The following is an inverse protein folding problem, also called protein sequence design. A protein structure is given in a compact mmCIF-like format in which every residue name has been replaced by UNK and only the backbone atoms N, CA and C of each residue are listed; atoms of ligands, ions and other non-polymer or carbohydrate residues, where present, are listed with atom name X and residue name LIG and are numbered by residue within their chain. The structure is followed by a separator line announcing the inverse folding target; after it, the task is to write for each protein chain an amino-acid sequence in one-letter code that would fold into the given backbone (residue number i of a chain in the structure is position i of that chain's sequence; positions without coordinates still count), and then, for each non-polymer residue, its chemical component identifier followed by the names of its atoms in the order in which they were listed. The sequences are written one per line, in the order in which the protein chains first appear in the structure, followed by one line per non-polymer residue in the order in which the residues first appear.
data_IF_765191696071
#
_entry.id   IF_765191696071
#
_cell.length_a   1.000
_cell.length_b   1.000
_cell.length_c   1.000
_cell.angle_alpha   90.00
_cell.angle_beta   90.00
_cell.angle_gamma   90.00
#
_symmetry.space_group_name_H-M   'P 1'
#
loop_
_entity.id
_entity.type
_entity.pdbx_description
1 polymer ?
#
# COMPACT_ATOMS: atom_id res chain seq x y z
N UNK A 1 -13.50 4.69 13.77
CA UNK A 1 -13.01 5.06 12.25
C UNK A 1 -12.26 3.82 11.47
N UNK A 2 -12.07 2.93 10.75
CA UNK A 2 -11.89 2.16 10.31
C UNK A 2 -10.51 3.21 9.48
N UNK A 3 -9.30 2.65 9.20
CA UNK A 3 -8.15 3.72 9.26
C UNK A 3 -7.41 3.26 7.91
N UNK A 4 -7.72 1.72 7.14
CA UNK A 4 -6.78 1.64 6.04
C UNK A 4 -6.95 2.42 4.91
N UNK A 5 -5.54 2.64 3.97
CA UNK A 5 -6.04 3.14 2.68
C UNK A 5 -6.36 2.20 1.46
N UNK A 6 -6.48 0.83 1.69
CA UNK A 6 -7.27 0.01 0.83
C UNK A 6 -9.07 0.26 0.95
N UNK A 7 -9.38 0.28 2.40
CA UNK A 7 -10.94 0.51 2.29
C UNK A 7 -11.00 1.68 1.25
N UNK A 8 -10.43 2.89 1.96
CA UNK A 8 -10.36 4.28 1.13
C UNK A 8 -10.59 3.97 -0.27
N UNK A 9 -9.91 2.79 -1.27
CA UNK A 9 -9.60 2.50 -2.58
C UNK A 9 -10.93 2.21 -2.82
N UNK A 10 -11.43 0.78 -2.27
CA UNK A 10 -12.80 0.40 -2.53
C UNK A 10 -13.59 1.65 -2.46
N UNK A 11 -13.69 1.87 -1.47
CA UNK A 11 -14.97 3.15 -1.86
C UNK A 11 -15.20 3.55 -2.76
N UNK A 12 -14.15 4.41 -3.36
CA UNK A 12 -13.47 5.42 -4.33
C UNK A 12 -14.15 4.58 -5.60
N UNK A 13 -13.73 3.26 -5.55
CA UNK A 13 -13.52 2.18 -6.71
C UNK A 13 -15.28 2.21 -6.64
N UNK A 14 -15.92 2.03 -5.40
CA UNK A 14 -17.59 1.84 -5.55
C UNK A 14 -17.84 2.82 -6.23
N UNK A 15 -18.47 3.66 -6.03
CA UNK A 15 -18.71 5.20 -5.92
C UNK A 15 -18.84 5.33 -8.00
N UNK A 16 -17.49 5.02 -8.08
CA UNK A 16 -17.25 4.79 -9.73
C UNK A 16 -17.70 4.06 -10.59
N UNK A 17 -17.80 3.01 -9.63
CA UNK A 17 -18.78 1.74 -10.42
C UNK A 17 -19.94 1.48 -10.19
N UNK A 18 -20.53 2.81 -9.30
CA UNK A 18 -21.99 2.10 -9.16
C UNK A 18 -22.24 0.75 -8.51
N UNK A 19 -21.12 0.22 -7.35
CA UNK A 19 -21.43 -0.78 -6.86
C UNK A 19 -22.10 -0.26 -5.55
N UNK A 20 -22.84 -1.08 -4.28
CA UNK A 20 -22.91 -0.96 -3.06
C UNK A 20 -21.88 -0.96 -2.20
N UNK A 21 -21.35 0.69 -1.73
CA UNK A 21 -19.58 0.00 -1.23
C UNK A 21 -19.92 -0.68 0.27
N UNK A 22 -21.15 -0.43 0.81
CA UNK A 22 -21.31 -1.36 2.08
C UNK A 22 -21.49 -2.79 1.66
N UNK A 23 -21.91 -3.23 1.07
CA UNK A 23 -21.77 -4.79 0.20
C UNK A 23 -20.25 -4.67 -0.09
N UNK A 24 -18.95 -4.19 -0.56
CA UNK A 24 -18.11 -3.92 -1.56
C UNK A 24 -17.27 -4.23 -0.41
N UNK A 25 -17.67 -3.29 1.22
CA UNK A 25 -17.00 -3.86 2.04
C UNK A 25 -16.87 -4.45 3.00
N UNK A 26 -18.05 -5.23 2.94
CA UNK A 26 -18.10 -6.50 3.92
C UNK A 26 -17.36 -7.46 3.55
N UNK A 27 -17.72 -7.67 2.15
CA UNK A 27 -17.49 -8.42 1.55
C UNK A 27 -15.55 -8.98 1.34
N UNK A 28 -15.41 -7.47 1.06
CA UNK A 28 -13.74 -7.47 1.62
C UNK A 28 -13.33 -7.59 3.24
N UNK A 29 -14.06 -7.28 4.10
CA UNK A 29 -13.63 -7.49 5.76
C UNK A 29 -13.96 -9.04 5.37
N UNK A 30 -14.44 -9.94 5.02
CA UNK A 30 -14.45 -11.06 5.22
C UNK A 30 -13.49 -11.81 4.47
N UNK A 31 -13.35 -11.29 3.21
CA UNK A 31 -12.22 -12.16 2.65
C UNK A 31 -10.95 -12.13 3.41
N UNK A 32 -10.75 -10.34 4.37
CA UNK A 32 -9.77 -10.32 4.71
C UNK A 32 -9.43 -11.34 5.96
N UNK A 33 -10.97 -11.67 6.92
CA UNK A 33 -10.80 -12.34 7.98
C UNK A 33 -10.46 -13.79 7.29
N UNK A 34 -10.40 -14.48 6.72
CA UNK A 34 -10.42 -15.51 6.00
C UNK A 34 -8.73 -16.11 5.46
N UNK A 35 -8.34 -15.11 5.47
CA UNK A 35 -6.78 -15.14 4.44
C UNK A 35 -5.81 -15.97 4.94
N UNK A 36 -5.76 -17.48 4.39
CA UNK A 36 -4.89 -18.61 4.66
C UNK A 36 -3.69 -18.32 5.22
N UNK A 37 -3.19 -19.40 5.24
CA UNK A 37 -1.79 -20.06 5.48
C UNK A 37 -0.50 -19.32 4.77
N UNK A 38 -1.15 -19.43 3.37
CA UNK A 38 0.21 -18.97 2.29
C UNK A 38 0.26 -17.11 2.75
N UNK A 39 -0.60 -16.61 2.90
CA UNK A 39 -0.52 -15.12 3.16
C UNK A 39 -0.92 -14.78 4.32
N UNK A 40 -0.32 -15.91 5.92
CA UNK A 40 -0.13 -15.17 7.01
C UNK A 40 0.76 -14.28 7.55
N UNK A 41 2.21 -14.15 6.55
CA UNK A 41 2.61 -12.62 6.49
C UNK A 41 1.94 -11.59 6.66
N UNK A 42 1.01 -11.05 5.84
CA UNK A 42 -0.54 -9.92 5.97
C UNK A 42 -1.39 -9.99 7.29
N UNK A 43 -1.71 -11.27 7.37
CA UNK A 43 -2.45 -11.39 8.31
C UNK A 43 -2.08 -10.90 9.98
N UNK A 44 -0.25 -10.90 10.14
CA UNK A 44 0.23 -10.05 11.17
C UNK A 44 0.14 -8.76 10.88
N UNK A 45 0.12 -8.29 9.81
CA UNK A 45 0.42 -6.89 9.56
C UNK A 45 -1.48 -5.80 9.06
N UNK A 46 -1.79 -6.68 9.40
CA UNK A 46 -3.57 -6.34 9.54
C UNK A 46 -4.26 -4.89 10.44
N UNK A 47 -3.23 -4.57 11.75
CA UNK A 47 -3.06 -3.97 12.79
C UNK A 47 -2.66 -2.75 11.75
N UNK A 48 -1.36 -2.62 11.38
CA UNK A 48 -0.18 -1.35 10.82
C UNK A 48 -1.31 -1.00 9.32
N UNK A 49 -1.68 -2.03 8.90
CA UNK A 49 -2.62 -1.47 7.41
C UNK A 49 -4.07 -1.15 8.19
N UNK A 50 -4.44 -0.85 9.03
CA UNK A 50 -5.60 -0.54 9.71
C UNK A 50 -6.47 -1.38 9.64
N UNK A 51 -6.99 -2.38 9.50
CA UNK A 51 -7.86 -3.46 9.79
C UNK A 51 -8.09 -3.69 11.15
N UNK A 52 -7.18 -3.58 12.40
CA UNK A 52 -7.73 -3.65 14.00
C UNK A 52 -8.05 -2.37 14.27
N UNK A 53 -9.47 -2.35 15.12
CA UNK A 53 -9.60 -1.74 15.64
C UNK A 53 -9.98 -1.72 17.25
N UNK A 54 -9.21 -1.09 18.65
CA UNK A 54 -9.46 -1.76 19.97
C UNK A 54 -10.78 -1.54 20.31
N UNK A 55 -11.75 -0.76 19.29
CA UNK A 55 -12.95 -0.68 19.12
C UNK A 55 -14.25 -1.02 19.18
N UNK A 56 -13.78 -1.85 17.77
CA UNK A 56 -14.90 -2.23 16.80
C UNK A 56 -15.70 -1.83 16.03
N UNK A 57 -15.69 -0.54 15.51
CA UNK A 57 -16.45 0.22 14.80
C UNK A 57 -16.08 -0.33 13.43
N UNK A 58 -16.92 -0.70 12.44
CA UNK A 58 -17.14 -0.29 10.86
C UNK A 58 -16.78 1.13 10.45
N UNK A 59 -16.09 0.84 9.13
CA UNK A 59 -15.62 1.85 8.46
C UNK A 59 -17.05 2.82 7.89
N UNK A 60 -17.45 4.38 8.35
CA UNK A 60 -18.33 5.17 8.34
C UNK A 60 -18.40 5.45 6.71
N UNK A 61 -18.51 4.71 5.96
CA UNK A 61 -18.31 5.16 3.77
C UNK A 61 -18.39 6.34 3.76
N UNK A 62 -19.08 7.41 4.49
CA UNK A 62 -19.57 8.67 4.35
C UNK A 62 -18.17 9.03 4.61
N UNK A 63 -18.19 8.66 5.86
CA UNK A 63 -16.61 10.04 6.57
C UNK A 63 -14.98 9.85 5.90
N UNK A 64 -14.67 8.21 5.21
CA UNK A 64 -14.03 7.59 4.47
C UNK A 64 -14.28 8.46 3.09
N UNK A 65 -15.15 8.25 2.47
CA UNK A 65 -15.32 9.63 1.29
C UNK A 65 -15.17 10.88 1.50
N UNK A 66 -15.40 12.03 2.43
CA UNK A 66 -15.02 13.41 3.05
C UNK A 66 -13.68 13.12 2.85
N UNK A 67 -13.01 11.90 3.60
CA UNK A 67 -11.44 12.17 3.63
C UNK A 67 -10.75 12.16 2.75
N UNK A 68 -11.46 11.01 1.76
CA UNK A 68 -10.38 11.04 0.13
C UNK A 68 -10.45 12.34 -0.63
N UNK A 69 -11.99 13.13 -0.29
CA UNK A 69 -12.09 14.24 -0.80
C UNK A 69 -10.92 15.80 -0.42
N UNK A 70 -10.87 15.34 1.13
CA UNK A 70 -9.53 16.24 1.71
C UNK A 70 -8.02 15.96 1.64
N UNK A 71 -7.89 14.47 1.14
CA UNK A 71 -6.64 13.99 0.39
C UNK A 71 -6.23 14.19 -1.11
N UNK A 72 -7.78 14.72 -2.13
CA UNK A 72 -7.51 15.54 -3.35
C UNK A 72 -7.31 14.10 -4.09
N UNK A 73 -7.68 12.70 -3.71
CA UNK A 73 -8.15 11.40 -4.26
C UNK A 73 -8.63 11.70 -5.66
N UNK A 74 -8.41 11.25 -7.10
CA UNK A 74 -9.28 11.04 -8.24
C UNK A 74 -9.84 10.00 -7.86
N UNK A 75 -11.18 10.06 -8.02
CA UNK A 75 -11.60 8.62 -7.81
C UNK A 75 -11.70 7.87 -9.21
N UNK A 76 -11.91 8.95 -10.50
CA UNK A 76 -11.47 8.27 -11.40
C UNK A 76 -10.21 7.56 -11.83
N UNK A 77 -9.16 7.92 -11.26
CA UNK A 77 -7.56 7.61 -11.17
C UNK A 77 -7.53 6.33 -10.54
N UNK A 78 -7.86 6.58 -9.38
CA UNK A 78 -8.47 5.47 -8.41
C UNK A 78 -8.67 4.08 -9.18
N UNK A 79 -10.22 4.39 -9.83
CA UNK A 79 -11.13 3.50 -10.60
C UNK A 79 -10.06 2.93 -11.29
N UNK A 80 -9.17 3.06 -12.13
CA UNK A 80 -8.78 2.89 -13.36
C UNK A 80 -7.61 2.23 -13.30
N UNK A 81 -6.96 2.66 -11.94
CA UNK A 81 -6.16 1.88 -11.61
C UNK A 81 -6.27 0.35 -10.80
N UNK A 82 -7.47 0.39 -10.13
CA UNK A 82 -7.96 -0.38 -9.56
C UNK A 82 -8.50 -1.89 -10.24
N UNK A 83 -9.26 -1.23 -11.36
CA UNK A 83 -10.06 -2.14 -12.82
C UNK A 83 -8.05 -2.80 -13.42
N UNK A 84 -7.09 -1.96 -13.43
CA UNK A 84 -5.73 -2.86 -14.17
C UNK A 84 -5.25 -3.62 -13.24
N UNK A 85 -5.53 -3.07 -11.99
CA UNK A 85 -4.64 -4.47 -10.90
C UNK A 85 -5.92 -5.73 -11.20
N UNK A 86 -7.14 -5.36 -11.54
CA UNK A 86 -8.52 -6.62 -11.19
C UNK A 86 -8.02 -7.60 -12.60
N UNK A 87 -7.37 -7.04 -14.18
CA UNK A 87 -7.20 -7.98 -14.77
C UNK A 87 -5.81 -8.51 -14.65
N UNK A 88 -5.19 -8.19 -13.97
CA UNK A 88 -4.06 -9.00 -13.12
C UNK A 88 -4.27 -10.28 -12.64
N UNK A 89 -5.34 -10.11 -11.88
CA UNK A 89 -5.82 -10.67 -10.66
C UNK A 89 -7.47 -12.19 -11.97
N UNK A 90 -7.08 -11.61 -13.15
CA UNK A 90 -8.14 -12.34 -14.07
C UNK A 90 -9.49 -12.34 -13.60
N UNK A 91 -9.84 -11.20 -12.01
CA UNK A 91 -11.15 -10.44 -11.98
C UNK A 91 -12.21 -11.32 -12.98
N UNK A 92 -13.40 -11.53 -12.38
CA UNK A 92 -15.14 -12.01 -13.28
C UNK A 92 -15.44 -10.75 -13.36
N UNK A 93 -14.99 -9.96 -12.70
CA UNK A 93 -16.17 -8.37 -12.66
C UNK A 93 -15.97 -7.52 -11.54
N UNK A 94 -16.20 -6.10 -11.76
CA UNK A 94 -16.16 -5.31 -10.79
C UNK A 94 -15.94 -5.39 -9.07
N UNK A 95 -16.98 -6.71 -8.92
CA UNK A 95 -17.48 -6.80 -7.06
C UNK A 95 -16.42 -7.70 -7.20
N UNK A 96 -14.82 -8.13 -7.56
CA UNK A 96 -13.78 -8.89 -7.25
C UNK A 96 -13.22 -7.52 -6.64
N UNK A 97 -12.95 -6.54 -6.85
CA UNK A 97 -12.40 -5.72 -5.77
C UNK A 97 -12.22 -5.93 -4.62
N UNK A 98 -13.50 -6.49 -4.38
CA UNK A 98 -13.33 -6.79 -2.74
C UNK A 98 -12.41 -8.26 -2.13
N UNK A 99 -11.34 -8.72 -3.53
CA UNK A 99 -10.22 -9.37 -3.21
C UNK A 99 -9.40 -9.34 -2.94
N UNK A 100 -8.99 -7.69 -3.99
CA UNK A 100 -7.76 -6.97 -3.81
C UNK A 100 -6.92 -7.41 -2.06
N UNK A 101 -5.86 -7.58 -1.73
CA UNK A 101 -5.06 -8.17 -0.87
C UNK A 101 -4.97 -6.56 -0.12
N UNK A 102 -4.98 -6.56 1.39
CA UNK A 102 -4.73 -5.34 2.58
C UNK A 102 -3.77 -4.68 2.07
N UNK A 103 -2.88 -5.29 1.70
CA UNK A 103 -1.32 -4.44 1.20
C UNK A 103 -1.81 -3.24 -0.56
N UNK A 104 -1.66 -2.24 -0.25
CA UNK A 104 -1.26 -1.67 -1.66
C UNK A 104 -0.75 -2.27 -2.94
N UNK A 105 -0.68 -2.28 -4.12
CA UNK A 105 0.31 -2.46 -5.52
C UNK A 105 0.42 -1.27 -5.17
N UNK A 106 1.45 -0.93 -5.82
CA UNK A 106 2.85 -0.28 -6.56
C UNK A 106 2.30 1.32 -6.96
N UNK A 107 1.09 0.94 -8.00
CA UNK A 107 0.51 1.79 -8.76
C UNK A 107 -0.21 2.83 -7.60
N UNK A 108 -1.05 1.88 -7.04
CA UNK A 108 -1.96 2.42 -6.10
C UNK A 108 -1.28 3.04 -4.84
N UNK A 109 -0.26 2.76 -4.09
CA UNK A 109 1.18 3.85 -3.72
C UNK A 109 1.37 5.00 -4.39
N UNK A 110 1.46 4.83 -5.23
CA UNK A 110 1.75 5.87 -6.39
C UNK A 110 0.95 6.88 -6.10
N UNK A 111 -0.34 6.43 -6.55
CA UNK A 111 -1.70 7.63 -6.33
C UNK A 111 -1.55 7.48 -4.36
N UNK A 112 -1.77 7.28 -3.80
CA UNK A 112 -1.82 7.48 -2.13
C UNK A 112 -0.22 8.46 -1.71
N UNK A 113 1.32 7.70 -2.44
CA UNK A 113 1.89 8.98 -1.77
C UNK A 113 1.74 10.26 -2.32
N UNK A 114 1.25 10.84 -3.90
CA UNK A 114 0.76 11.85 -4.19
C UNK A 114 0.02 12.44 -3.46
N UNK A 115 -1.48 12.12 -3.26
CA UNK A 115 -2.40 12.56 -2.65
C UNK A 115 -2.20 13.06 -0.73
N UNK A 116 -1.03 11.95 -0.56
CA UNK A 116 -0.76 12.35 1.07
C UNK A 116 0.31 13.38 1.13
N UNK A 117 1.22 13.78 -0.23
CA UNK A 117 2.09 14.71 -0.09
C UNK A 117 1.87 16.53 -0.66
N UNK A 118 0.45 16.48 -1.29
CA UNK A 118 0.26 17.43 -1.39
C UNK A 118 -0.95 17.90 -0.41
N UNK A 119 -1.61 17.11 0.14
CA UNK A 119 -2.54 17.29 1.41
C UNK A 119 -2.43 18.00 2.65
N UNK A 120 -2.55 19.01 3.01
CA UNK A 120 -2.93 19.48 4.37
C UNK A 120 -3.81 19.01 5.29
N UNK A 121 -4.30 17.99 4.90
CA UNK A 121 -5.46 17.51 5.81
C UNK A 121 -4.45 15.91 6.48
N UNK A 122 -3.64 15.62 5.62
CA UNK A 122 -2.66 14.83 6.12
C UNK A 122 -1.20 15.18 6.63
N UNK A 123 -0.62 16.17 5.91
CA UNK A 123 0.65 16.89 6.15
C UNK A 123 1.92 15.66 6.10
N UNK A 124 2.18 15.34 5.17
CA UNK A 124 2.83 14.14 5.06
C UNK A 124 4.65 14.05 5.89
N UNK A 125 5.28 15.92 5.52
CA UNK A 125 6.30 15.80 6.38
C UNK A 125 5.94 16.36 7.72
N UNK A 126 5.01 17.01 8.41
CA UNK A 126 4.45 17.02 9.63
C UNK A 126 4.53 15.43 10.52
N UNK A 127 3.86 14.70 9.89
CA UNK A 127 3.59 13.42 10.18
C UNK A 127 4.63 12.39 10.59
N UNK A 128 5.87 12.60 9.40
CA UNK A 128 7.29 11.79 9.39
C UNK A 128 7.79 12.67 10.49
N UNK A 129 8.15 13.96 10.84
CA UNK A 129 8.98 14.32 11.85
C UNK A 129 8.18 14.48 12.80
N UNK A 130 6.50 14.07 13.39
CA UNK A 130 6.27 13.57 14.67
C UNK A 130 6.80 12.43 14.86
N UNK A 131 6.39 11.44 13.99
CA UNK A 131 7.01 9.91 14.06
C UNK A 131 8.57 9.79 14.97
N UNK A 132 9.20 10.97 14.11
CA UNK A 132 10.92 10.82 14.26
C UNK A 132 10.52 11.11 15.86
N UNK A 133 10.45 12.36 16.35
CA UNK A 133 10.39 13.15 17.26
C UNK A 133 9.65 11.67 18.51
N UNK A 134 8.36 11.30 18.25
CA UNK A 134 8.02 10.40 19.08
C UNK A 134 8.89 9.16 19.59
N UNK A 135 9.32 8.52 18.33
CA UNK A 135 10.90 7.44 18.52
C UNK A 135 12.02 7.89 19.24
N UNK A 136 12.23 9.02 19.23
CA UNK A 136 13.31 9.82 20.09
C UNK A 136 13.20 9.87 21.54
N UNK A 137 11.47 9.53 21.97
CA UNK A 137 11.10 9.90 23.19
C UNK A 137 10.74 11.26 23.76
N UNK A 138 10.86 12.19 22.67
CA UNK A 138 10.54 13.66 22.96
C UNK A 138 8.87 13.59 23.28
N UNK A 139 8.73 14.96 24.23
CA UNK A 139 7.05 15.19 24.59
C UNK A 139 6.76 15.94 23.97
N UNK A 140 5.32 15.80 23.26
CA UNK A 140 5.03 16.45 21.91
C UNK A 140 3.28 16.44 23.22
N UNK A 141 3.30 17.84 23.09
CA UNK A 141 2.39 18.61 23.31
C UNK A 141 0.98 18.42 22.85
N UNK A 142 0.19 17.84 23.48
CA UNK A 142 -1.34 16.82 22.40
C UNK A 142 -2.17 17.77 23.60
N UNK A 143 -3.51 18.28 22.67
CA UNK A 143 -5.18 18.84 23.26
C UNK A 143 -5.45 17.26 24.05
N UNK A 144 -6.12 16.35 23.08
CA UNK A 144 -7.16 15.51 23.47
C UNK A 144 -5.94 14.31 23.63
N UNK A 145 -5.33 13.69 24.32
CA UNK A 145 -4.48 12.66 23.94
C UNK A 145 -5.56 10.98 23.30
N UNK A 146 -6.67 10.98 23.50
CA UNK A 146 -7.37 9.85 22.81
C UNK A 146 -7.46 10.04 21.64
N UNK A 147 -8.20 11.41 21.10
CA UNK A 147 -7.89 11.91 19.64
C UNK A 147 -6.62 11.64 19.14
N UNK A 148 -5.69 12.46 19.72
CA UNK A 148 -4.37 12.41 19.05
C UNK A 148 -3.64 10.80 18.82
N UNK A 149 -4.03 10.27 20.08
CA UNK A 149 -3.85 8.53 19.53
C UNK A 149 -4.24 7.89 18.49
N UNK A 150 -5.78 8.42 18.39
CA UNK A 150 -6.43 7.98 17.08
C UNK A 150 -6.24 8.04 15.73
N UNK A 151 -5.67 9.98 15.49
CA UNK A 151 -5.28 10.12 14.69
C UNK A 151 -3.71 9.83 14.07
N UNK A 152 -2.74 9.75 15.10
CA UNK A 152 -1.43 9.06 14.78
C UNK A 152 -1.59 7.19 14.45
N UNK A 153 -2.76 6.57 14.82
CA UNK A 153 -2.97 5.19 14.43
C UNK A 153 -3.22 5.85 12.70
N UNK A 154 -3.78 6.19 12.19
CA UNK A 154 -4.54 6.80 11.41
C UNK A 154 -3.65 7.05 9.96
N UNK A 155 -2.45 8.28 10.88
CA UNK A 155 -1.61 8.49 9.76
C UNK A 155 -0.53 7.20 10.16
N UNK A 156 0.18 6.55 10.67
CA UNK A 156 0.52 5.55 10.98
C UNK A 156 -0.29 4.62 9.64
N UNK A 157 -1.24 3.47 9.51
CA UNK A 157 -1.54 3.16 8.90
C UNK A 157 -1.17 3.46 7.45
N UNK A 158 -1.61 4.75 6.85
CA UNK A 158 -1.31 5.40 5.77
C UNK A 158 0.26 5.46 4.83
N UNK A 159 1.83 5.30 5.94
CA UNK A 159 2.92 5.82 6.45
C UNK A 159 2.89 4.24 5.88
N UNK A 160 2.91 3.19 7.06
CA UNK A 160 2.84 1.74 6.90
C UNK A 160 2.96 1.38 5.58
N UNK A 161 1.20 1.62 4.72
CA UNK A 161 0.91 0.72 3.77
C UNK A 161 2.28 1.64 2.50
N UNK A 162 2.51 2.62 2.54
CA UNK A 162 3.84 3.23 1.51
C UNK A 162 5.08 3.05 2.11
N UNK A 163 5.30 1.95 3.22
CA UNK A 163 6.51 1.95 3.45
C UNK A 163 7.40 2.58 4.09
N UNK A 164 7.28 3.78 4.81
CA UNK A 164 7.46 4.84 5.21
C UNK A 164 7.43 4.91 7.06
N UNK A 165 6.43 3.86 7.50
CA UNK A 165 6.54 3.93 9.28
C UNK A 165 6.89 2.40 9.04
N UNK A 166 7.56 2.08 10.36
CA UNK A 166 7.63 0.59 10.55
C UNK A 166 6.25 0.33 11.48
N UNK A 167 6.40 -1.02 11.89
CA UNK A 167 5.32 -1.74 12.64
C UNK A 167 5.32 -0.88 14.26
N UNK A 168 6.52 -0.52 14.75
CA UNK A 168 7.16 0.31 15.87
C UNK A 168 6.57 1.69 15.69
N UNK A 169 5.74 2.16 15.16
CA UNK A 169 5.39 3.24 14.88
C UNK A 169 6.58 4.60 14.60
N UNK A 170 7.28 4.15 14.50
CA UNK A 170 8.52 4.98 13.65
C UNK A 170 9.14 5.09 12.18
N UNK A 171 9.42 5.64 11.68
CA UNK A 171 9.76 6.27 10.16
C UNK A 171 10.81 5.10 10.10
N UNK A 172 10.83 4.47 8.82
CA UNK A 172 12.15 3.76 8.33
C UNK A 172 12.66 4.17 7.75
N UNK A 173 13.76 3.95 7.19
CA UNK A 173 14.99 4.56 6.35
C UNK A 173 14.77 4.68 5.59
N UNK A 174 13.40 4.77 4.65
CA UNK A 174 13.07 5.46 3.45
C UNK A 174 12.22 6.25 4.00
N UNK A 175 11.28 6.38 4.99
CA UNK A 175 10.52 7.40 5.33
C UNK A 175 11.78 8.19 6.11
N UNK A 176 12.66 8.37 6.24
CA UNK A 176 13.37 9.53 6.87
C UNK A 176 14.28 9.78 5.84
N UNK A 177 14.74 9.04 4.93
CA UNK A 177 15.38 9.80 3.51
C UNK A 177 14.37 10.20 2.72
N UNK A 178 13.19 10.19 2.43
CA UNK A 178 12.05 10.81 1.99
C UNK A 178 11.16 12.15 2.82
N UNK A 179 11.59 12.10 4.15
CA UNK A 179 11.81 13.35 4.72
C UNK A 179 12.45 14.46 4.20
N UNK A 180 13.78 14.22 4.53
CA UNK A 180 15.10 14.83 4.05
C UNK A 180 15.06 15.56 2.87
N UNK A 181 14.52 14.81 1.42
CA UNK A 181 14.01 15.31 0.45
C UNK A 181 12.96 16.15 -0.09
N UNK A 182 12.38 15.82 0.85
CA UNK A 182 11.05 16.84 0.46
C UNK A 182 11.28 18.29 1.21
N UNK A 183 11.85 18.08 2.07
CA UNK A 183 12.60 19.37 2.97
C UNK A 183 13.35 19.73 2.09
N UNK A 184 14.44 19.39 1.08
CA UNK A 184 14.66 20.29 -0.36
C UNK A 184 13.93 20.57 -1.33
N UNK A 185 12.62 20.23 -1.10
CA UNK A 185 11.78 21.01 -2.28
C UNK A 185 12.08 19.46 -3.54
N UNK A 186 12.47 18.28 -3.33
CA UNK A 186 12.07 17.72 -4.43
C UNK A 186 10.82 16.97 -4.39
N UNK A 187 10.36 16.65 -5.44
CA UNK A 187 9.00 15.81 -6.14
C UNK A 187 8.88 14.33 -5.38
N UNK A 188 7.61 13.98 -4.91
CA UNK A 188 7.26 12.74 -4.11
C UNK A 188 7.76 11.48 -4.16
N UNK A 189 7.12 11.57 -5.53
CA UNK A 189 6.85 10.50 -6.45
C UNK A 189 8.22 9.78 -6.55
N UNK A 190 8.66 10.48 -7.54
CA UNK A 190 10.54 10.30 -8.37
C UNK A 190 10.90 10.21 -7.44
N UNK A 191 11.28 10.77 -6.28
CA UNK A 191 12.05 10.85 -4.92
C UNK A 191 11.70 9.27 -4.55
N UNK A 192 10.01 8.96 -3.96
CA UNK A 192 10.18 7.65 -3.03
C UNK A 192 10.38 6.35 -3.86
N UNK A 193 10.20 6.43 -5.40
CA UNK A 193 10.44 5.15 -6.44
C UNK A 193 12.27 5.57 -6.55
N UNK A 194 12.86 6.46 -6.67
CA UNK A 194 14.15 6.79 -6.83
C UNK A 194 15.14 6.19 -5.92
N UNK A 195 14.51 6.69 -4.43
CA UNK A 195 15.13 5.91 -2.99
C UNK A 195 14.75 4.44 -2.94
N UNK A 196 13.83 3.76 -3.13
CA UNK A 196 13.07 2.32 -3.09
C UNK A 196 14.22 1.83 -4.28
N UNK A 197 14.34 2.34 -5.35
CA UNK A 197 15.75 1.66 -6.31
C UNK A 197 16.96 1.76 -6.20
N UNK A 198 17.41 3.30 -6.04
CA UNK A 198 19.19 3.11 -4.97
C UNK A 198 19.28 2.41 -3.83
N UNK A 199 18.41 1.80 -3.24
CA UNK A 199 18.79 0.89 -2.03
C UNK A 199 18.27 -0.65 -2.67
N UNK A 200 17.88 -1.18 -3.87
CA UNK A 200 17.89 -2.28 -4.38
C UNK A 200 16.44 -2.96 -3.55
N UNK A 201 15.44 -2.42 -2.73
CA UNK A 201 14.39 -2.40 -2.53
C UNK A 201 13.21 -2.78 -3.07
N UNK A 202 13.44 -1.91 -4.12
CA UNK A 202 12.40 -1.71 -5.47
C UNK A 202 11.60 -3.57 -5.64
N UNK A 203 12.30 -3.61 -6.16
CA UNK A 203 12.08 -5.43 -6.92
C UNK A 203 11.52 -6.19 -5.47
N UNK A 204 11.88 -5.74 -4.17
CA UNK A 204 11.33 -6.40 -3.27
C UNK A 204 9.94 -6.22 -3.14
N UNK A 205 9.86 -4.92 -3.17
CA UNK A 205 8.23 -4.32 -3.28
C UNK A 205 7.89 -5.01 -4.02
N UNK A 206 7.83 -5.05 -4.99
CA UNK A 206 7.35 -5.54 -6.19
C UNK A 206 6.93 -6.98 -6.15
N UNK A 207 7.89 -8.14 -5.63
CA UNK A 207 7.69 -9.55 -5.19
C UNK A 207 6.79 -9.63 -3.69
N UNK A 208 7.06 -8.70 -3.25
CA UNK A 208 6.20 -9.00 -1.95
C UNK A 208 4.40 -8.49 -2.11
N UNK A 209 4.18 -7.78 -3.49
CA UNK A 209 3.19 -7.17 -4.16
C UNK A 209 2.50 -8.44 -5.59
N UNK A 210 3.53 -9.11 -6.10
CA UNK A 210 3.43 -10.16 -6.82
C UNK A 210 2.65 -11.17 -6.00
N UNK A 211 3.26 -11.83 -4.51
CA UNK A 211 2.68 -12.79 -3.87
C UNK A 211 1.28 -12.15 -3.48
N UNK A 212 1.47 -11.29 -3.27
CA UNK A 212 0.12 -10.37 -2.38
C UNK A 212 -1.11 -10.73 -3.58
N UNK A 213 -1.13 -10.28 -4.55
CA UNK A 213 -2.17 -10.57 -5.55
C UNK A 213 -2.07 -11.85 -6.49
N UNK A 214 -1.40 -13.04 -5.71
CA UNK A 214 -1.55 -14.37 -5.87
C UNK A 214 -0.67 -14.57 -7.35
N UNK A 215 0.33 -13.65 -7.67
CA UNK A 215 1.02 -13.69 -8.67
C UNK A 215 2.23 -14.97 -9.07
N UNK A 216 1.60 -16.09 -9.18
CA UNK A 216 2.51 -17.46 -9.26
C UNK A 216 3.50 -17.79 -10.60
N UNK A 217 3.22 -17.05 -11.71
CA UNK A 217 4.15 -17.62 -12.89
C UNK A 217 4.72 -16.39 -13.32
N UNK A 218 5.99 -16.92 -14.49
CA UNK A 218 6.19 -15.99 -14.92
C UNK A 218 6.09 -14.83 -15.63
N UNK A 219 4.81 -15.48 -16.80
CA UNK A 219 3.76 -14.98 -17.33
C UNK A 219 2.55 -14.03 -16.71
N UNK A 220 1.93 -14.23 -15.35
CA UNK A 220 1.32 -13.33 -14.85
C UNK A 220 2.04 -12.37 -14.23
N UNK A 221 3.42 -12.51 -14.06
CA UNK A 221 4.29 -11.40 -13.70
C UNK A 221 4.64 -10.39 -14.90
N UNK A 222 4.70 -10.89 -16.10
CA UNK A 222 5.28 -10.28 -16.84
C UNK A 222 3.96 -9.40 -17.27
N UNK A 223 2.63 -9.51 -16.67
CA UNK A 223 1.22 -8.99 -17.01
C UNK A 223 1.48 -7.73 -15.65
N UNK A 224 1.18 -8.36 -14.70
CA UNK A 224 1.64 -7.35 -13.60
C UNK A 224 2.36 -6.16 -13.81
N UNK A 225 4.01 -6.18 -14.46
CA UNK A 225 4.59 -5.17 -14.94
C UNK A 225 4.30 -4.81 -16.03
N UNK A 226 3.74 -5.30 -17.36
CA UNK A 226 3.27 -4.02 -18.71
C UNK A 226 2.06 -3.25 -17.59
N UNK A 227 1.07 -3.83 -16.22
CA UNK A 227 0.27 -2.97 -15.72
C UNK A 227 0.92 -1.68 -15.22
N UNK A 228 1.84 -2.34 -14.11
CA UNK A 228 2.49 -1.33 -13.79
C UNK A 228 3.19 -0.03 -14.10
N UNK A 229 3.83 -0.87 -14.99
CA UNK A 229 4.82 0.54 -16.11
C UNK A 229 3.85 1.48 -16.90
N UNK A 230 2.64 0.98 -17.51
CA UNK A 230 2.05 1.92 -17.69
C UNK A 230 1.45 2.62 -16.81
N UNK A 231 0.91 2.71 -15.69
CA UNK A 231 0.42 3.00 -14.54
C UNK A 231 1.49 4.39 -14.05
N UNK A 232 2.41 3.66 -13.69
CA UNK A 232 3.97 4.57 -13.31
C UNK A 232 4.30 5.70 -14.14
N UNK A 233 4.20 5.01 -15.61
CA UNK A 233 4.86 5.98 -16.65
C UNK A 233 3.74 7.30 -16.76
N UNK A 234 2.75 7.02 -16.75
CA UNK A 234 1.84 8.28 -16.71
C UNK A 234 1.90 9.06 -15.59
N UNK A 235 2.50 8.85 -14.71
CA UNK A 235 2.69 9.67 -13.66
C UNK A 235 4.64 10.25 -13.54
N UNK A 236 4.87 9.72 -14.57
CA UNK A 236 6.17 10.35 -14.99
C UNK A 236 7.39 9.72 -14.30
N UNK A 237 7.09 8.41 -14.08
CA UNK A 237 8.33 7.37 -13.48
C UNK A 237 8.45 6.21 -13.99
N UNK A 238 9.16 5.35 -14.27
CA UNK A 238 9.32 4.21 -14.78
C UNK A 238 10.18 2.94 -14.01
N UNK A 239 9.86 1.81 -13.94
CA UNK A 239 9.66 0.38 -13.11
C UNK A 239 11.38 0.37 -13.96
N UNK A 240 12.33 -0.28 -12.97
CA UNK A 240 13.68 -0.75 -13.30
C UNK A 240 13.34 -1.49 -14.10
N UNK A 241 14.32 -1.89 -14.82
CA UNK A 241 14.73 -2.94 -16.29
C UNK A 241 13.83 -4.12 -15.29
N UNK A 242 13.44 -5.20 -16.39
CA UNK A 242 13.12 -5.81 -15.78
C UNK A 242 13.37 -7.17 -14.96
N UNK A 243 14.75 -7.44 -15.62
CA UNK A 243 15.94 -8.30 -15.23
C UNK A 243 16.20 -8.18 -13.49
N UNK A 244 16.44 -6.67 -13.41
CA UNK A 244 16.25 -6.41 -11.96
C UNK A 244 15.51 -6.75 -11.25
N UNK A 245 14.35 -6.44 -11.53
CA UNK A 245 13.34 -7.10 -10.76
C UNK A 245 13.08 -8.87 -10.70
N UNK A 246 13.44 -9.54 -11.90
CA UNK A 246 14.00 -10.99 -11.40
C UNK A 246 14.32 -11.34 -10.93
N UNK A 247 15.53 -10.51 -10.92
CA UNK A 247 15.99 -11.10 -9.38
C UNK A 247 16.02 -10.96 -8.12
N UNK A 248 14.99 -11.07 -8.04
CA UNK A 248 13.82 -11.04 -6.72
C UNK A 248 12.82 -12.12 -6.44
N UNK A 249 13.48 -12.87 -7.80
CA UNK A 249 12.34 -14.15 -7.41
C UNK A 249 13.49 -15.22 -8.42
N UNK A 250 13.06 -16.47 -7.64
CA UNK A 250 13.79 -17.68 -8.33
C UNK A 250 12.40 -18.85 -9.04
N UNK A 251 13.01 -19.44 -10.03
CA UNK A 251 11.98 -20.81 -10.90
C UNK A 251 11.71 -21.69 -9.90
N UNK A 252 10.78 -22.01 -9.90
CA UNK A 252 10.34 -23.49 -9.65
C UNK A 252 9.56 -24.38 -10.91
N UNK A 253 10.29 -25.83 -10.95
CA UNK A 253 9.10 -26.45 -11.42
C UNK A 253 8.06 -27.37 -11.32
N UNK A 254 6.88 -26.77 -11.82
CA UNK A 254 5.43 -27.11 -11.04
C UNK A 254 5.13 -28.91 -11.48
N UNK A 255 4.51 -29.37 -10.47
CA UNK A 255 4.40 -30.68 -11.30
C UNK A 255 3.35 -30.48 -11.91
N UNK A 256 2.60 -29.92 -12.73
CA UNK A 256 1.60 -29.55 -13.83
C UNK A 256 2.47 -29.00 -15.02
N UNK A 257 3.87 -28.98 -14.83
CA UNK A 257 4.83 -28.46 -16.21
C UNK A 257 4.82 -26.44 -16.23
N UNK A 258 4.56 -26.21 -15.45
CA UNK A 258 4.44 -24.46 -15.50
C UNK A 258 5.32 -24.22 -15.14
N UNK A 259 5.83 -22.71 -15.17
CA UNK A 259 7.00 -23.05 -14.31
C UNK A 259 6.50 -21.76 -13.57
N UNK A 260 6.67 -22.07 -11.98
CA UNK A 260 6.16 -20.87 -10.81
C UNK A 260 7.68 -20.10 -10.88
N UNK A 261 6.93 -18.99 -10.00
CA UNK A 261 8.07 -18.39 -9.30
C UNK A 261 7.28 -18.03 -7.97
N UNK A 262 9.13 -17.82 -6.95
CA UNK A 262 8.95 -17.36 -5.33
C UNK A 262 9.76 -16.27 -5.50
N UNK A 263 9.29 -15.82 -4.22
CA UNK A 263 10.44 -14.87 -3.65
C UNK A 263 12.03 -15.71 -3.59
N UNK A 264 12.90 -14.84 -3.74
CA UNK A 264 14.48 -15.39 -4.16
C UNK A 264 14.67 -15.54 -2.71
N UNK A 265 14.32 -14.91 -1.79
CA UNK A 265 15.00 -14.55 -0.06
C UNK A 265 13.50 -14.88 0.86
N UNK A 266 13.66 -15.40 2.09
CA UNK A 266 12.89 -15.83 2.98
C UNK A 266 11.92 -14.58 3.41
N UNK A 267 10.48 -14.85 3.82
CA UNK A 267 10.01 -13.61 3.22
C UNK A 267 10.32 -12.49 4.71
N UNK A 268 10.04 -12.86 5.65
CA UNK A 268 11.06 -12.68 6.56
C UNK A 268 12.07 -11.87 6.35
N UNK A 269 12.71 -11.82 5.62
CA UNK A 269 14.10 -11.27 5.32
C UNK A 269 13.86 -10.37 4.52
N UNK A 270 12.67 -10.40 3.70
CA UNK A 270 12.29 -9.30 2.20
C UNK A 270 11.23 -8.21 3.31
N UNK A 271 10.37 -8.56 4.08
CA UNK A 271 9.93 -7.80 5.40
C UNK A 271 11.09 -6.60 6.18
N UNK A 272 11.73 -7.92 6.61
CA UNK A 272 12.89 -7.00 7.48
C UNK A 272 13.72 -5.66 6.58
N UNK A 273 13.92 -6.11 5.34
CA UNK A 273 14.78 -5.38 4.08
C UNK A 273 13.73 -3.83 4.03
N UNK A 274 12.39 -4.16 4.09
CA UNK A 274 11.18 -3.20 3.85
C UNK A 274 10.86 -2.32 5.15
N UNK A 275 11.18 -2.84 5.99
CA UNK A 275 10.22 -2.15 7.52
C UNK A 275 11.61 -1.51 8.46
N UNK A 276 12.92 -1.67 7.93
CA UNK A 276 13.76 -0.82 8.07
C UNK A 276 14.53 0.11 7.33
#
# INVERSE_FOLDING_TARGET
MYQSPRVLFLLLYAEVKGLDPGDLLRRHLAYVKRIGPQMAWLAERLRWLGYETRGGREPDPHKSMEYAKRLGLDPGEVAATVEALLKVLKARGPEDAAYLPPALALPEKALLLDAVAQSQAFNLRGTLSLLAKLAQGEEVEVGDPDSFRRELRFRHAYLYALHLAAAERRPTCLGYALALHLDMGHPPLPTYIGLLRATGRLRYVVALEALALGVGTREDLDVMLDVYEKLLNKRGVALPPREEIYTAFVGMRSDIGVGMIAPAKPLEDLLMLIET
#
